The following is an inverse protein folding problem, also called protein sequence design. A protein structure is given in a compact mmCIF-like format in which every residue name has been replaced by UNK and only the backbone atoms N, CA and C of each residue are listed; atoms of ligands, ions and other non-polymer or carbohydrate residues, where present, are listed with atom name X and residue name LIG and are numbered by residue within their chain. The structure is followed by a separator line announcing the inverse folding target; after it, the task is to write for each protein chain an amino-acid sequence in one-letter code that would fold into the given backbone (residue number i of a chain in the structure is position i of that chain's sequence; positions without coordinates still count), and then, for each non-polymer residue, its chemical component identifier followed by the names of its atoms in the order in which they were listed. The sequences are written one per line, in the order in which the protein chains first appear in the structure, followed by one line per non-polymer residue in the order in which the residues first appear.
data_IF_171289095910
#
_entry.id   IF_171289095910
#
_cell.length_a   1.000
_cell.length_b   1.000
_cell.length_c   1.000
_cell.angle_alpha   90.00
_cell.angle_beta   90.00
_cell.angle_gamma   90.00
#
_symmetry.space_group_name_H-M   'P 1'
#
loop_
_entity.id
_entity.type
_entity.pdbx_description
1 polymer ?
#
# COMPACT_ATOMS: atom_id res chain seq x y z
N UNK A 1 -84.66 1.69 19.60
CA UNK A 1 -83.34 0.97 20.96
C UNK A 1 -83.02 0.10 19.49
N UNK A 2 -81.78 0.09 18.95
CA UNK A 2 -80.45 0.01 19.41
C UNK A 2 -80.36 -1.41 18.32
N UNK A 3 -79.77 -0.91 17.18
CA UNK A 3 -78.41 -1.63 16.65
C UNK A 3 -78.53 -3.54 16.58
N UNK A 4 -78.92 -3.53 15.38
CA UNK A 4 -77.61 -4.64 14.86
C UNK A 4 -77.00 -4.65 13.84
N UNK A 5 -75.32 -4.58 13.76
CA UNK A 5 -74.60 -5.37 12.95
C UNK A 5 -73.54 -5.83 13.64
N UNK A 6 -73.22 -7.66 13.42
CA UNK A 6 -72.56 -8.38 13.43
C UNK A 6 -71.36 -7.78 13.19
N UNK A 7 -70.19 -7.34 12.83
CA UNK A 7 -68.44 -7.06 12.52
C UNK A 7 -67.91 -8.42 12.17
N UNK A 8 -68.34 -9.11 11.06
CA UNK A 8 -67.87 -9.79 10.66
C UNK A 8 -66.38 -9.64 10.53
N UNK A 9 -65.03 -10.23 11.07
CA UNK A 9 -63.77 -10.51 11.18
C UNK A 9 -63.21 -11.39 9.82
N UNK A 10 -63.28 -10.99 8.88
CA UNK A 10 -63.00 -11.93 7.70
C UNK A 10 -61.20 -12.21 7.99
N UNK A 11 -61.30 -13.56 8.02
CA UNK A 11 -60.23 -14.31 7.82
C UNK A 11 -59.07 -13.85 7.13
N UNK A 12 -59.26 -13.06 6.21
CA UNK A 12 -57.84 -11.96 5.11
C UNK A 12 -56.76 -12.04 5.83
N UNK A 13 -57.15 -11.21 6.94
CA UNK A 13 -56.05 -10.51 7.99
C UNK A 13 -55.17 -11.02 8.55
N UNK A 14 -55.14 -12.21 8.48
CA UNK A 14 -54.25 -13.30 9.30
C UNK A 14 -53.17 -13.91 8.62
N UNK A 15 -53.68 -13.82 7.42
CA UNK A 15 -52.66 -14.39 6.27
C UNK A 15 -51.33 -14.08 6.12
N UNK A 16 -51.52 -12.05 5.98
CA UNK A 16 -50.12 -11.39 5.46
C UNK A 16 -49.37 -11.00 6.52
N UNK A 17 -49.58 -11.48 8.04
CA UNK A 17 -48.34 -11.03 8.93
C UNK A 17 -47.43 -12.15 8.98
N UNK A 18 -47.80 -13.66 9.02
CA UNK A 18 -47.05 -14.54 8.22
C UNK A 18 -46.10 -14.74 7.18
N UNK A 19 -46.20 -14.25 6.02
CA UNK A 19 -45.74 -13.68 5.05
C UNK A 19 -44.89 -12.36 5.25
N UNK A 20 -45.26 -10.96 5.57
CA UNK A 20 -44.58 -10.35 6.31
C UNK A 20 -43.34 -10.39 7.18
N UNK A 21 -43.24 -11.51 7.55
CA UNK A 21 -42.57 -11.96 9.00
C UNK A 21 -41.41 -12.87 8.16
N UNK A 22 -41.54 -13.92 7.50
CA UNK A 22 -40.59 -14.31 6.72
C UNK A 22 -39.99 -13.65 5.44
N UNK A 23 -40.72 -13.10 4.75
CA UNK A 23 -40.20 -12.11 3.90
C UNK A 23 -38.63 -10.73 4.57
N UNK A 24 -39.06 -11.04 5.74
CA UNK A 24 -37.97 -9.97 6.23
C UNK A 24 -36.22 -11.06 6.91
N UNK A 25 -36.43 -12.03 6.63
CA UNK A 25 -34.95 -12.86 6.52
C UNK A 25 -34.08 -12.04 6.07
N UNK A 26 -33.85 -11.96 4.84
CA UNK A 26 -33.11 -11.61 3.82
C UNK A 26 -33.46 -10.38 2.90
N UNK A 27 -33.09 -9.33 3.19
CA UNK A 27 -33.38 -7.93 2.51
C UNK A 27 -31.40 -7.12 3.34
N UNK A 28 -32.19 -5.89 2.25
CA UNK A 28 -30.53 -4.84 2.22
C UNK A 28 -30.35 -4.24 3.82
N UNK A 29 -31.23 -4.10 4.43
CA UNK A 29 -31.74 -3.83 5.63
C UNK A 29 -31.45 -5.35 6.96
N UNK A 30 -31.35 -6.30 6.67
CA UNK A 30 -31.45 -7.37 7.17
C UNK A 30 -30.01 -7.25 8.47
N UNK A 31 -29.69 -7.16 9.53
CA UNK A 31 -28.87 -7.42 10.63
C UNK A 31 -27.81 -8.57 10.10
N UNK A 32 -27.96 -9.55 10.21
CA UNK A 32 -27.39 -10.87 9.46
C UNK A 32 -26.96 -10.69 8.57
N UNK A 33 -27.92 -9.94 7.11
CA UNK A 33 -27.16 -9.98 5.81
C UNK A 33 -26.28 -8.68 6.00
N UNK A 34 -26.41 -7.67 6.77
CA UNK A 34 -25.28 -6.23 6.77
C UNK A 34 -23.81 -7.09 7.85
N UNK A 35 -24.48 -7.83 8.51
CA UNK A 35 -23.24 -8.84 8.73
C UNK A 35 -22.05 -9.31 8.16
N UNK A 36 -22.76 -10.25 7.73
CA UNK A 36 -22.29 -11.20 6.21
C UNK A 36 -21.67 -10.00 5.29
N UNK A 37 -22.29 -9.32 4.79
CA UNK A 37 -21.49 -8.24 3.65
C UNK A 37 -20.30 -7.42 4.06
N UNK A 38 -20.38 -7.25 5.35
CA UNK A 38 -19.03 -6.65 5.97
C UNK A 38 -17.98 -7.95 6.20
N UNK A 39 -17.97 -8.85 6.65
CA UNK A 39 -17.39 -10.17 6.93
C UNK A 39 -16.92 -10.15 5.27
N UNK A 40 -17.69 -10.08 4.81
CA UNK A 40 -16.98 -10.78 2.85
C UNK A 40 -16.39 -9.52 2.49
N UNK A 41 -16.90 -8.30 3.19
CA UNK A 41 -15.92 -7.42 2.54
C UNK A 41 -14.29 -6.98 3.13
N UNK A 42 -14.60 -7.33 4.45
CA UNK A 42 -13.19 -8.17 5.08
C UNK A 42 -12.39 -8.95 4.47
N UNK A 43 -13.32 -10.18 4.05
CA UNK A 43 -12.53 -10.78 3.31
C UNK A 43 -11.71 -10.86 2.11
N UNK A 44 -12.42 -9.87 1.29
CA UNK A 44 -12.16 -8.95 0.10
C UNK A 44 -10.71 -8.25 0.12
N UNK A 45 -10.59 -7.77 1.20
CA UNK A 45 -9.93 -6.84 1.48
C UNK A 45 -8.31 -7.31 2.04
N UNK A 46 -8.70 -8.70 3.09
CA UNK A 46 -7.62 -9.31 3.50
C UNK A 46 -7.00 -10.31 2.19
N UNK A 47 -7.90 -10.74 1.27
CA UNK A 47 -7.48 -11.40 0.02
C UNK A 47 -6.74 -10.72 -0.46
N UNK A 48 -7.31 -9.72 -0.91
CA UNK A 48 -6.89 -8.31 -2.05
C UNK A 48 -5.35 -8.06 -1.56
N UNK A 49 -5.52 -7.73 -0.18
CA UNK A 49 -4.03 -7.20 0.81
C UNK A 49 -2.89 -8.23 0.27
N UNK A 50 -3.17 -9.53 0.82
CA UNK A 50 -2.18 -10.14 0.46
C UNK A 50 -1.34 -11.00 -0.87
N UNK A 51 -2.73 -10.60 -1.82
CA UNK A 51 -2.37 -10.93 -3.12
C UNK A 51 -1.28 -9.78 -3.76
N UNK A 52 -1.73 -8.64 -3.13
CA UNK A 52 -1.24 -7.27 -3.62
C UNK A 52 0.69 -8.00 -2.94
N UNK A 53 1.07 -7.91 -1.52
CA UNK A 53 2.18 -8.63 -0.97
C UNK A 53 2.70 -9.50 -1.55
N UNK A 54 1.84 -10.44 -1.85
CA UNK A 54 3.23 -11.31 -2.91
C UNK A 54 3.20 -10.86 -4.34
N UNK A 55 2.56 -9.95 -4.78
CA UNK A 55 2.92 -9.70 -6.04
C UNK A 55 3.82 -8.46 -5.92
N UNK A 56 3.71 -8.07 -4.84
CA UNK A 56 5.00 -6.93 -4.71
C UNK A 56 6.47 -7.67 -4.48
N UNK A 57 6.43 -8.58 -3.97
CA UNK A 57 7.53 -9.39 -3.53
C UNK A 57 8.15 -9.86 -4.75
N UNK A 58 7.15 -10.80 -5.12
CA UNK A 58 7.40 -10.94 -6.84
C UNK A 58 7.97 -10.14 -7.82
N UNK A 59 7.47 -8.95 -7.59
CA UNK A 59 7.74 -8.22 -8.73
C UNK A 59 9.28 -6.97 -7.78
N UNK A 60 9.38 -7.19 -6.96
CA UNK A 60 10.85 -6.31 -6.48
C UNK A 60 12.30 -7.59 -6.77
N UNK A 61 12.10 -9.07 -6.43
CA UNK A 61 12.79 -10.11 -7.05
C UNK A 61 13.35 -9.81 -8.51
N UNK A 62 12.40 -9.74 -9.41
CA UNK A 62 12.28 -9.58 -10.54
C UNK A 62 12.93 -8.00 -10.75
N UNK A 63 11.99 -6.96 -10.92
CA UNK A 63 13.01 -5.91 -10.76
C UNK A 63 15.05 -5.47 -10.52
N UNK A 64 14.82 -6.28 -9.44
CA UNK A 64 16.83 -6.33 -8.36
C UNK A 64 17.11 -7.36 -9.95
N UNK A 65 16.28 -8.05 -10.44
CA UNK A 65 17.30 -8.95 -11.51
C UNK A 65 17.60 -8.04 -12.58
N UNK A 66 16.73 -7.54 -13.60
CA UNK A 66 16.17 -7.08 -14.51
C UNK A 66 16.73 -5.62 -14.51
N UNK A 67 16.73 -4.95 -13.55
CA UNK A 67 17.23 -4.00 -13.65
C UNK A 67 19.07 -3.30 -13.13
N UNK A 68 19.05 -4.22 -12.15
CA UNK A 68 20.58 -3.79 -11.34
C UNK A 68 21.43 -5.55 -11.57
N UNK A 69 21.12 -6.05 -12.43
CA UNK A 69 21.57 -7.59 -12.62
C UNK A 69 21.83 -8.53 -10.62
N UNK A 70 21.06 -8.38 -9.86
CA UNK A 70 21.09 -8.25 -8.72
C UNK A 70 20.37 -9.40 -8.34
N UNK A 71 20.47 -10.46 -7.43
CA UNK A 71 19.71 -11.04 -6.69
C UNK A 71 19.33 -10.41 -5.51
N UNK A 72 18.20 -11.11 -4.70
CA UNK A 72 18.03 -10.47 -3.56
C UNK A 72 18.99 -10.93 -2.54
N UNK A 73 20.43 -12.11 -2.35
CA UNK A 73 21.18 -12.14 -1.93
C UNK A 73 22.29 -11.06 -1.76
N UNK A 74 22.39 -10.74 -2.99
CA UNK A 74 23.52 -9.67 -2.91
C UNK A 74 23.33 -8.51 -2.54
N UNK A 75 21.88 -8.18 -2.95
CA UNK A 75 21.36 -6.99 -2.57
C UNK A 75 20.74 -6.75 -0.78
N UNK A 76 21.22 -8.17 -0.29
CA UNK A 76 21.37 -8.13 1.36
C UNK A 76 22.69 -7.89 1.44
N UNK A 77 23.91 -8.80 0.97
CA UNK A 77 25.10 -8.43 1.39
C UNK A 77 26.18 -6.73 1.13
N UNK A 78 25.15 -6.38 0.29
CA UNK A 78 25.32 -4.56 0.03
C UNK A 78 24.94 -3.78 0.78
N UNK A 79 23.75 -4.13 1.61
CA UNK A 79 22.98 -3.78 2.71
C UNK A 79 23.63 -4.01 3.99
N UNK A 80 24.11 -5.66 4.00
CA UNK A 80 25.12 -5.38 5.34
C UNK A 80 26.32 -4.95 5.60
N UNK A 81 27.30 -4.73 4.35
CA UNK A 81 28.42 -3.91 3.87
C UNK A 81 27.90 -2.57 4.18
N UNK A 82 26.94 -1.97 3.75
CA UNK A 82 26.80 -0.59 4.21
C UNK A 82 26.45 -0.52 5.59
N UNK A 83 26.36 -1.38 6.85
CA UNK A 83 25.75 -1.50 7.80
C UNK A 83 24.02 -1.25 8.09
N UNK A 84 23.55 -1.41 7.10
CA UNK A 84 21.72 -1.01 7.28
C UNK A 84 21.50 0.50 6.46
N UNK A 85 22.69 1.21 6.57
CA UNK A 85 23.01 2.46 6.39
C UNK A 85 23.07 3.29 4.60
N UNK A 86 22.18 4.68 4.42
CA UNK A 86 22.60 4.85 3.33
C UNK A 86 23.95 5.27 2.82
N UNK A 87 24.45 4.83 1.74
CA UNK A 87 26.40 5.47 1.20
C UNK A 87 25.98 7.03 1.44
N UNK A 88 25.32 7.62 1.57
CA UNK A 88 25.54 9.27 1.18
C UNK A 88 25.38 9.24 2.49
N UNK A 89 24.05 9.66 3.11
CA UNK A 89 24.02 10.55 4.48
C UNK A 89 24.25 9.51 5.88
N UNK A 90 24.44 8.23 5.56
CA UNK A 90 25.31 7.33 6.71
C UNK A 90 23.76 7.27 7.20
N UNK A 91 22.45 7.59 7.60
CA UNK A 91 21.42 7.25 8.26
C UNK A 91 20.79 5.86 7.44
N UNK A 92 20.07 5.47 8.89
CA UNK A 92 19.55 4.30 8.76
C UNK A 92 18.06 4.47 7.88
N UNK A 93 17.23 4.00 7.09
CA UNK A 93 15.99 4.07 6.79
C UNK A 93 14.59 4.24 7.96
N UNK A 94 14.70 5.74 8.03
CA UNK A 94 13.75 6.09 9.31
C UNK A 94 12.57 5.52 8.81
N UNK A 95 12.02 5.49 7.75
CA UNK A 95 10.51 4.95 7.34
C UNK A 95 10.29 3.75 7.47
N UNK A 96 11.34 2.83 7.46
CA UNK A 96 11.25 1.41 7.54
C UNK A 96 11.50 0.73 6.11
N UNK A 97 11.61 1.43 5.28
CA UNK A 97 11.42 1.21 4.22
C UNK A 97 12.70 0.96 3.73
N UNK A 98 12.91 -0.12 2.25
CA UNK A 98 14.38 -0.66 2.26
C UNK A 98 14.97 0.76 1.28
N UNK A 99 16.01 0.63 1.31
CA UNK A 99 17.08 1.28 0.65
C UNK A 99 17.25 1.85 -0.96
N UNK A 100 17.27 2.12 -1.71
CA UNK A 100 16.77 2.43 -3.42
C UNK A 100 18.36 1.71 -3.59
N UNK A 101 18.38 0.86 -4.89
CA UNK A 101 19.66 0.69 -5.73
C UNK A 101 19.94 1.84 -6.48
N UNK A 102 20.82 2.53 -6.32
CA UNK A 102 21.64 3.27 -6.90
C UNK A 102 22.60 2.51 -7.92
N UNK A 103 22.66 3.00 -9.00
CA UNK A 103 23.40 2.82 -10.09
C UNK A 103 23.83 3.95 -11.36
N UNK A 104 24.69 4.06 -11.96
CA UNK A 104 25.20 5.13 -13.00
C UNK A 104 24.40 4.43 -13.99
N UNK A 105 23.67 5.67 -14.90
CA UNK A 105 22.56 5.64 -15.51
C UNK A 105 23.12 5.25 -17.31
N UNK A 106 24.75 5.19 -17.46
CA UNK A 106 25.65 5.26 -18.22
C UNK A 106 25.71 3.36 -18.82
N UNK A 107 25.95 2.94 -17.44
CA UNK A 107 27.04 1.46 -17.44
C UNK A 107 26.32 0.78 -16.65
N UNK A 108 25.34 0.90 -15.77
CA UNK A 108 24.20 0.16 -15.17
C UNK A 108 25.13 -0.08 -13.85
N UNK A 109 26.52 -0.07 -13.58
CA UNK A 109 27.05 -0.50 -12.50
C UNK A 109 26.49 -0.30 -11.34
N UNK A 110 25.86 -0.87 -10.44
CA UNK A 110 25.29 -0.65 -9.24
C UNK A 110 26.09 0.24 -8.56
N UNK A 111 25.92 1.33 -7.48
CA UNK A 111 27.15 2.45 -6.81
C UNK A 111 26.64 1.48 -5.26
N UNK A 112 25.75 1.85 -4.93
CA UNK A 112 25.67 1.16 -3.57
C UNK A 112 23.82 1.22 -3.25
N UNK A 113 23.57 1.58 -2.30
CA UNK A 113 22.15 1.84 -1.60
C UNK A 113 22.31 3.42 -1.09
N UNK A 114 21.17 3.93 -1.21
CA UNK A 114 20.42 5.29 -0.68
C UNK A 114 19.16 5.19 -0.35
N UNK A 115 18.98 5.75 0.54
CA UNK A 115 17.53 6.37 0.99
C UNK A 115 17.19 7.46 0.39
N UNK A 116 16.09 7.31 0.22
CA UNK A 116 15.15 7.94 -0.81
C UNK A 116 15.22 9.41 -1.05
N UNK A 117 15.71 9.87 -0.32
CA UNK A 117 16.08 11.40 -0.47
C UNK A 117 17.40 11.69 -1.55
N UNK A 118 18.29 11.04 -0.11
CA UNK A 118 19.46 11.13 -1.40
C UNK A 118 19.42 10.53 -2.45
N UNK A 119 18.93 9.39 -2.69
CA UNK A 119 18.84 9.20 -4.05
C UNK A 119 18.03 10.11 -5.11
N UNK A 120 17.25 10.56 -4.57
CA UNK A 120 16.18 11.59 -5.48
C UNK A 120 17.21 12.89 -5.69
N UNK A 121 17.82 13.33 -4.87
CA UNK A 121 18.75 14.55 -4.50
C UNK A 121 19.91 14.28 -6.03
N UNK A 122 20.84 12.70 -6.27
CA UNK A 122 21.56 12.79 -6.96
C UNK A 122 20.17 12.63 -8.49
N UNK A 123 19.83 12.13 -8.78
CA UNK A 123 18.82 12.14 -9.35
C UNK A 123 18.55 13.24 -10.17
N UNK A 124 18.03 14.13 -9.75
CA UNK A 124 17.56 15.75 -9.43
C UNK A 124 18.75 16.53 -10.60
N UNK A 125 20.17 16.16 -10.34
CA UNK A 125 20.96 16.75 -10.72
C UNK A 125 21.73 15.99 -12.18
N UNK A 126 20.97 15.02 -12.67
CA UNK A 126 21.14 13.87 -13.59
C UNK A 126 22.60 13.02 -13.39
N UNK A 127 22.68 12.98 -12.08
CA UNK A 127 23.94 12.16 -11.60
C UNK A 127 25.49 13.43 -12.66
N UNK A 128 25.33 14.54 -12.77
CA UNK A 128 26.09 15.61 -13.19
C UNK A 128 27.24 16.21 -12.11
N UNK A 129 28.27 15.47 -11.93
CA UNK A 129 29.17 16.25 -10.85
C UNK A 129 29.43 17.69 -11.19
N UNK A 130 29.43 18.05 -12.26
CA UNK A 130 29.72 19.78 -12.13
C UNK A 130 28.29 20.37 -11.51
N UNK A 131 26.86 19.80 -12.00
CA UNK A 131 25.91 20.38 -11.34
C UNK A 131 25.86 20.11 -9.92
N UNK A 132 26.44 19.14 -8.75
CA UNK A 132 26.56 18.93 -7.87
C UNK A 132 27.45 20.20 -7.08
N UNK A 133 28.62 20.04 -7.56
CA UNK A 133 29.89 20.99 -7.12
C UNK A 133 29.43 22.04 -7.45
N UNK A 134 28.65 23.06 -8.36
CA UNK A 134 28.40 24.41 -8.31
C UNK A 134 27.15 24.21 -6.99
N UNK A 135 26.26 23.64 -7.40
CA UNK A 135 25.05 23.38 -5.82
C UNK A 135 25.91 23.70 -4.66
N UNK A 136 26.95 23.02 -4.52
CA UNK A 136 27.61 23.02 -2.73
C UNK A 136 28.55 24.58 -2.97
N UNK A 137 28.97 24.83 -4.05
CA UNK A 137 29.73 26.28 -4.11
C UNK A 137 28.67 27.47 -3.91
N UNK A 138 27.28 26.82 -4.73
CA UNK A 138 26.32 27.78 -3.94
C UNK A 138 25.77 28.04 -2.57
N UNK A 139 25.74 26.59 -2.12
CA UNK A 139 25.67 26.64 -0.61
C UNK A 139 26.92 27.29 0.25
N UNK A 140 27.69 27.42 -0.13
CA UNK A 140 29.08 28.16 0.79
C UNK A 140 29.39 29.48 0.52
N UNK A 141 28.24 29.87 -0.52
CA UNK A 141 28.57 31.44 -0.58
C UNK A 141 27.46 32.19 0.46
N UNK A 142 26.25 31.37 0.99
CA UNK A 142 25.45 31.56 2.36
C UNK A 142 26.21 31.17 3.57
N UNK A 143 26.86 29.68 3.91
CA UNK A 143 27.61 29.78 4.82
C UNK A 143 28.72 30.62 5.18
N UNK A 144 29.24 31.99 4.77
CA UNK A 144 30.57 32.06 5.12
C UNK A 144 30.63 32.39 6.88
N UNK A 145 31.59 32.15 7.19
CA UNK A 145 31.89 32.37 8.98
C UNK A 145 32.11 34.11 8.91
#
# INVERSE_FOLDING_TARGET
MTLPVGYKHTEQAKKNIGDAIRKRKHGPDCFHCKQVKKANKRRKYKSTKARIEARRKTQRISNLKTRYGLTLHEYELLLKEQDGKCAICGEVCSTGKRLAVDHDHKTGRVRGLLCRRCNRGVGHFDDDISRLERALTYLKGYFKC
#
